data_IF_393773782924
#
_entry.id   IF_393773782924
#
_cell.length_a   1.000
_cell.length_b   1.000
_cell.length_c   1.000
_cell.angle_alpha   90.00
_cell.angle_beta   90.00
_cell.angle_gamma   90.00
#
_symmetry.space_group_name_H-M   'P 1'
#
loop_
_entity.id
_entity.type
_entity.pdbx_description
1 polymer ?
#
# COMPACT_ATOMS: atom_id res chain seq x y z
N UNK A 1 -38.77 -57.17 -46.19
CA UNK A 1 -37.53 -56.27 -44.96
C UNK A 1 -36.07 -56.43 -46.23
N UNK A 2 -35.82 -54.94 -46.49
CA UNK A 2 -34.65 -55.20 -47.51
C UNK A 2 -33.15 -54.74 -46.12
N UNK A 3 -32.48 -56.12 -46.44
CA UNK A 3 -31.26 -56.26 -46.18
C UNK A 3 -30.44 -54.56 -46.27
N UNK A 4 -30.03 -53.74 -45.99
CA UNK A 4 -28.57 -53.06 -46.19
C UNK A 4 -27.38 -54.11 -46.21
N UNK A 5 -26.99 -54.09 -47.39
CA UNK A 5 -25.63 -54.45 -47.56
C UNK A 5 -24.15 -53.80 -46.61
N UNK A 6 -23.66 -54.31 -45.67
CA UNK A 6 -22.67 -53.74 -44.87
C UNK A 6 -21.01 -53.92 -45.60
N UNK A 7 -21.34 -52.36 -46.53
CA UNK A 7 -20.31 -52.01 -47.09
C UNK A 7 -18.84 -52.07 -46.02
N UNK A 8 -17.58 -52.99 -46.70
CA UNK A 8 -16.80 -53.23 -45.71
C UNK A 8 -15.64 -51.83 -45.32
N UNK A 9 -15.68 -50.93 -46.60
CA UNK A 9 -15.09 -49.98 -46.84
C UNK A 9 -15.06 -48.91 -45.34
N UNK A 10 -16.79 -48.58 -45.32
CA UNK A 10 -16.84 -47.43 -44.62
C UNK A 10 -16.49 -47.44 -43.33
N UNK A 11 -16.45 -48.76 -42.56
CA UNK A 11 -15.80 -48.67 -40.99
C UNK A 11 -14.37 -48.38 -40.97
N UNK A 12 -13.77 -48.21 -42.00
CA UNK A 12 -12.21 -48.01 -41.83
C UNK A 12 -11.78 -46.55 -41.85
N UNK A 13 -12.74 -46.11 -43.00
CA UNK A 13 -13.17 -44.39 -43.19
C UNK A 13 -13.60 -43.63 -41.77
N UNK A 14 -14.73 -44.12 -40.98
CA UNK A 14 -15.23 -43.91 -39.91
C UNK A 14 -14.39 -43.86 -38.33
N UNK A 15 -13.36 -44.96 -38.38
CA UNK A 15 -12.34 -45.24 -37.87
C UNK A 15 -11.06 -44.03 -37.67
N UNK A 16 -10.52 -44.01 -38.96
CA UNK A 16 -9.49 -42.88 -39.18
C UNK A 16 -10.23 -41.58 -38.78
N UNK A 17 -11.76 -40.85 -39.05
CA UNK A 17 -12.35 -40.17 -38.93
C UNK A 17 -12.79 -39.81 -37.37
N UNK A 18 -12.74 -40.86 -36.84
CA UNK A 18 -13.35 -40.58 -35.03
C UNK A 18 -12.12 -40.50 -34.50
N UNK A 19 -10.50 -41.17 -34.89
CA UNK A 19 -9.10 -41.37 -34.60
C UNK A 19 -8.88 -39.58 -34.50
N UNK A 20 -8.76 -38.93 -36.02
CA UNK A 20 -8.57 -37.65 -36.04
C UNK A 20 -8.85 -36.58 -35.08
N UNK A 21 -10.98 -37.28 -34.97
CA UNK A 21 -11.68 -36.03 -34.24
C UNK A 21 -11.10 -36.21 -32.75
N UNK A 22 -10.84 -37.27 -32.27
CA UNK A 22 -10.30 -37.55 -30.73
C UNK A 22 -9.10 -37.07 -30.25
N UNK A 23 -7.81 -37.02 -31.30
CA UNK A 23 -6.58 -36.07 -31.77
C UNK A 23 -6.81 -34.26 -31.41
N UNK A 24 -7.76 -33.86 -32.13
CA UNK A 24 -8.09 -32.69 -32.09
C UNK A 24 -8.56 -32.33 -30.55
N UNK A 25 -9.28 -33.01 -30.15
CA UNK A 25 -10.26 -32.83 -29.02
C UNK A 25 -8.98 -33.20 -28.28
N UNK A 26 -8.50 -33.64 -27.75
CA UNK A 26 -7.42 -34.09 -26.92
C UNK A 26 -6.22 -33.51 -26.67
N UNK A 27 -5.61 -32.73 -28.29
CA UNK A 27 -4.78 -32.02 -28.33
C UNK A 27 -5.31 -30.44 -28.05
N UNK A 28 -6.33 -30.05 -28.30
CA UNK A 28 -7.09 -29.17 -27.67
C UNK A 28 -7.20 -28.82 -26.30
N UNK A 29 -7.50 -29.74 -25.83
CA UNK A 29 -8.04 -29.79 -24.48
C UNK A 29 -7.01 -29.74 -23.49
N UNK A 30 -5.44 -30.52 -23.88
CA UNK A 30 -4.65 -30.29 -23.30
C UNK A 30 -3.72 -28.80 -23.39
N UNK A 31 -4.03 -28.19 -24.50
CA UNK A 31 -3.20 -26.82 -24.35
C UNK A 31 -4.29 -26.07 -24.14
N UNK A 32 -5.11 -25.99 -23.46
CA UNK A 32 -6.70 -25.20 -22.67
C UNK A 32 -5.39 -25.47 -21.53
N UNK A 33 -5.65 -26.26 -20.67
CA UNK A 33 -5.01 -26.40 -19.72
C UNK A 33 -4.03 -25.98 -19.26
N UNK A 34 -3.07 -26.22 -20.21
CA UNK A 34 -1.45 -25.55 -20.03
C UNK A 34 -1.93 -23.79 -20.21
N UNK A 35 -2.85 -23.60 -20.93
CA UNK A 35 -2.89 -21.93 -20.73
C UNK A 35 -3.67 -21.47 -19.26
N UNK A 36 -4.84 -22.69 -19.15
CA UNK A 36 -5.26 -22.23 -17.61
C UNK A 36 -4.21 -22.27 -16.48
N UNK A 37 -3.47 -22.87 -16.70
CA UNK A 37 -2.08 -23.30 -15.18
C UNK A 37 -1.24 -21.95 -15.05
N UNK A 38 -0.83 -21.70 -16.92
CA UNK A 38 -0.25 -20.14 -17.00
C UNK A 38 -0.93 -19.19 -16.18
N UNK A 39 -2.24 -19.09 -16.74
CA UNK A 39 -2.73 -17.72 -16.49
C UNK A 39 -2.97 -17.57 -15.07
N UNK A 40 -3.47 -18.81 -14.08
CA UNK A 40 -3.49 -19.16 -12.53
C UNK A 40 -1.93 -18.58 -12.35
N UNK A 41 -1.10 -19.13 -12.44
CA UNK A 41 0.42 -18.84 -11.73
C UNK A 41 0.53 -16.87 -12.04
N UNK A 42 0.32 -16.33 -13.21
CA UNK A 42 0.20 -15.37 -13.67
C UNK A 42 -0.50 -14.00 -12.18
N UNK A 43 -1.85 -14.74 -12.36
CA UNK A 43 -2.69 -14.16 -11.56
C UNK A 43 -2.38 -14.50 -10.19
N UNK A 44 -1.52 -15.40 -9.41
CA UNK A 44 -1.22 -16.04 -8.27
C UNK A 44 -0.23 -14.49 -7.71
N UNK A 45 0.70 -14.21 -8.86
CA UNK A 45 1.83 -13.36 -9.12
C UNK A 45 1.65 -12.10 -8.68
N UNK A 46 0.60 -11.62 -9.75
CA UNK A 46 -0.01 -10.37 -9.64
C UNK A 46 -0.89 -10.13 -8.26
N UNK A 47 -1.52 -10.97 -7.94
CA UNK A 47 -2.87 -10.55 -6.62
C UNK A 47 -1.10 -10.38 -5.00
N UNK A 48 -0.17 -11.44 -5.01
CA UNK A 48 0.73 -10.94 -4.18
C UNK A 48 1.45 -9.80 -4.16
N UNK A 49 1.92 -9.49 -5.30
CA UNK A 49 2.87 -8.34 -5.73
C UNK A 49 1.81 -7.12 -5.52
N UNK A 50 0.88 -7.03 -5.63
CA UNK A 50 -0.60 -6.09 -5.17
C UNK A 50 -0.37 -6.06 -3.92
N UNK A 51 -0.55 -7.45 -3.20
CA UNK A 51 -1.01 -7.34 -1.71
C UNK A 51 0.50 -6.53 -1.09
N UNK A 52 1.48 -6.97 -1.28
CA UNK A 52 3.05 -6.48 -0.73
C UNK A 52 3.25 -4.94 -1.10
N UNK A 53 2.69 -4.38 -2.58
CA UNK A 53 3.10 -2.92 -3.12
C UNK A 53 1.73 -2.38 -2.12
N UNK A 54 0.41 -2.60 -1.62
CA UNK A 54 -0.63 -2.26 -0.73
C UNK A 54 -0.06 -1.87 0.77
N UNK A 55 0.31 -3.32 1.11
CA UNK A 55 1.25 -3.36 2.42
C UNK A 55 2.16 -2.44 2.82
N UNK A 56 2.77 -1.67 1.60
CA UNK A 56 3.82 -0.43 1.43
C UNK A 56 3.16 0.50 1.71
N UNK A 57 2.28 1.02 0.87
CA UNK A 57 1.80 2.20 1.42
C UNK A 57 1.01 2.21 2.65
N UNK A 58 0.40 1.21 3.14
CA UNK A 58 0.28 1.06 4.63
C UNK A 58 1.25 1.37 5.81
N UNK A 59 2.34 0.97 5.86
CA UNK A 59 3.73 0.99 6.06
C UNK A 59 4.32 2.57 6.21
N UNK A 60 3.97 3.25 4.76
CA UNK A 60 4.43 4.82 4.94
C UNK A 60 3.85 5.40 5.91
N UNK A 61 2.13 5.21 5.61
CA UNK A 61 1.41 5.75 6.43
C UNK A 61 1.47 5.05 8.12
N UNK A 62 2.50 4.33 8.60
CA UNK A 62 2.47 4.28 9.78
C UNK A 62 4.03 4.83 10.25
N UNK A 63 4.90 4.93 9.27
CA UNK A 63 5.97 5.56 8.99
C UNK A 63 5.78 7.02 9.36
N UNK A 64 4.92 7.75 8.32
CA UNK A 64 4.46 9.10 8.51
C UNK A 64 3.70 9.38 10.26
N UNK A 65 2.70 8.63 10.52
CA UNK A 65 1.89 8.81 11.71
C UNK A 65 2.94 8.73 12.79
N UNK A 66 4.33 8.18 12.82
CA UNK A 66 5.46 8.44 13.87
C UNK A 66 6.16 9.09 13.61
N UNK A 67 6.69 9.75 12.55
CA UNK A 67 7.26 10.87 12.00
C UNK A 67 7.08 11.32 10.65
N UNK A 68 6.39 12.28 10.39
CA UNK A 68 6.68 12.77 9.14
C UNK A 68 7.94 13.59 8.95
N UNK A 69 9.22 13.47 9.42
CA UNK A 69 10.29 14.24 8.92
C UNK A 69 11.38 12.78 8.58
N UNK A 70 10.87 12.24 8.99
CA UNK A 70 11.93 10.53 8.54
C UNK A 70 10.93 10.05 7.27
N UNK A 71 10.43 10.99 6.48
CA UNK A 71 9.53 10.54 4.44
C UNK A 71 10.78 11.33 4.42
N UNK A 72 12.19 11.02 4.19
CA UNK A 72 13.11 11.88 2.83
C UNK A 72 12.79 11.48 1.43
N UNK A 73 12.92 12.17 0.45
CA UNK A 73 12.62 12.03 -0.50
C UNK A 73 14.09 10.86 -0.97
N UNK A 74 13.45 10.54 -1.71
CA UNK A 74 13.89 9.32 -2.35
C UNK A 74 13.61 8.06 -2.78
N UNK A 75 14.37 6.82 -3.14
CA UNK A 75 14.29 5.33 -2.92
C UNK A 75 14.16 4.78 -1.70
N UNK A 76 13.54 4.00 -0.96
CA UNK A 76 13.61 2.79 0.08
C UNK A 76 12.68 1.98 0.12
N UNK A 77 13.41 1.15 0.83
CA UNK A 77 12.66 -0.20 0.79
C UNK A 77 12.26 0.10 2.97
N UNK A 78 11.59 -1.37 3.30
CA UNK A 78 11.08 -1.39 4.53
C UNK A 78 11.16 -2.07 5.32
N UNK A 79 11.23 -2.02 6.77
CA UNK A 79 11.77 -2.78 7.63
C UNK A 79 10.78 -2.72 8.76
N UNK A 80 10.26 -3.21 9.84
CA UNK A 80 9.54 -4.15 10.88
C UNK A 80 10.16 -5.04 11.89
N UNK A 81 11.51 -4.74 11.88
CA UNK A 81 12.07 -5.54 12.83
C UNK A 81 12.05 -5.11 14.28
N UNK A 82 12.04 -3.93 14.65
CA UNK A 82 11.84 -3.53 15.77
C UNK A 82 10.36 -3.33 16.32
N UNK A 83 9.50 -3.70 15.55
CA UNK A 83 7.92 -3.84 15.86
C UNK A 83 7.33 -2.62 15.19
N UNK A 84 7.75 -1.96 14.37
CA UNK A 84 7.51 -0.59 13.52
C UNK A 84 7.60 -0.39 12.27
N UNK A 85 7.16 0.14 11.95
CA UNK A 85 7.48 0.14 10.57
C UNK A 85 8.77 1.37 10.44
N UNK A 86 9.71 1.15 9.33
CA UNK A 86 10.74 2.08 9.53
C UNK A 86 11.11 2.04 7.63
N UNK A 87 11.95 3.26 7.53
CA UNK A 87 12.69 3.23 6.16
C UNK A 87 13.65 2.53 6.14
N UNK A 88 14.37 1.50 5.34
CA UNK A 88 15.81 0.98 5.42
C UNK A 88 16.27 0.47 3.91
N UNK A 89 17.40 1.15 3.42
CA UNK A 89 17.82 1.14 2.16
C UNK A 89 17.02 1.19 0.71
N UNK A 90 17.73 1.21 0.02
CA UNK A 90 16.94 1.61 -1.31
C UNK A 90 15.32 0.61 -1.95
N UNK A 91 15.67 -0.89 -1.42
CA UNK A 91 14.37 -1.40 -1.73
C UNK A 91 14.55 -2.89 -0.52
N UNK A 92 13.20 -3.18 -0.30
CA UNK A 92 13.06 -4.51 0.02
C UNK A 92 12.44 -5.84 -0.49
N UNK A 93 13.12 -6.50 -0.46
CA UNK A 93 12.67 -8.35 -0.71
C UNK A 93 11.85 -8.39 0.18
N UNK A 94 10.67 -9.62 -0.53
CA UNK A 94 9.98 -10.75 -0.16
C UNK A 94 9.81 -12.14 -1.09
N UNK A 95 11.10 -13.31 -0.82
CA UNK A 95 11.24 -13.93 -1.89
C UNK A 95 11.45 -13.58 -3.42
N UNK A 96 10.87 -13.54 -4.18
CA UNK A 96 11.26 -13.21 -5.65
C UNK A 96 10.24 -11.64 -5.89
N UNK A 97 9.79 -11.01 -5.19
CA UNK A 97 9.05 -9.89 -4.94
C UNK A 97 10.50 -8.55 -4.73
N UNK A 98 10.54 -7.75 -5.73
CA UNK A 98 11.37 -6.52 -4.62
C UNK A 98 10.39 -5.44 -4.44
N UNK A 99 10.57 -4.88 -3.59
CA UNK A 99 9.92 -3.46 -3.60
C UNK A 99 10.53 -2.15 -3.63
N UNK A 100 9.81 -1.21 -4.09
CA UNK A 100 10.60 -0.12 -3.89
C UNK A 100 9.07 1.14 -3.28
N UNK A 101 9.77 1.80 -2.22
CA UNK A 101 9.25 2.62 -1.96
C UNK A 101 9.62 4.28 -2.54
N UNK A 102 9.64 4.96 -3.50
CA UNK A 102 9.76 6.23 -3.98
C UNK A 102 8.75 7.05 -3.55
N UNK A 103 9.63 7.86 -2.46
CA UNK A 103 8.95 9.44 -1.71
C UNK A 103 9.31 10.81 -2.64
N UNK A 104 8.25 11.47 -3.13
CA UNK A 104 8.82 12.77 -3.54
C UNK A 104 8.19 13.80 -3.18
N UNK A 105 8.55 15.24 -2.92
CA UNK A 105 7.30 16.56 -2.82
C UNK A 105 6.57 16.40 -3.55
N UNK A 106 5.06 16.14 -3.41
CA UNK A 106 3.58 16.43 -4.00
C UNK A 106 4.16 18.17 -4.71
N UNK A 107 3.95 18.34 -6.03
CA UNK A 107 3.55 19.27 -6.98
C UNK A 107 1.58 19.06 -7.40
N UNK A 108 0.88 20.64 -7.26
CA UNK A 108 0.17 20.37 -7.57
C UNK A 108 -0.29 21.72 -8.56
N UNK A 109 -0.85 21.37 -9.69
CA UNK A 109 -0.84 22.36 -10.83
C UNK A 109 0.33 23.63 -10.59
N UNK A 110 2.02 22.82 -10.38
CA UNK A 110 2.82 23.42 -10.57
C UNK A 110 3.29 23.72 -9.18
N UNK A 111 2.40 23.93 -8.66
CA UNK A 111 2.65 24.42 -7.14
C UNK A 111 3.35 23.27 -6.38
N UNK A 112 4.39 23.37 -5.20
CA UNK A 112 4.79 22.97 -4.39
C UNK A 112 4.17 22.70 -3.08
N UNK A 113 3.86 22.06 -2.55
CA UNK A 113 2.93 21.32 -1.79
C UNK A 113 3.55 20.92 -0.56
N UNK A 114 3.99 22.02 0.37
CA UNK A 114 5.05 21.68 1.79
C UNK A 114 4.40 20.97 2.60
N UNK A 115 3.07 20.78 2.54
CA UNK A 115 2.66 19.85 3.22
C UNK A 115 2.24 18.42 3.01
N UNK A 116 2.92 18.38 1.88
CA UNK A 116 2.12 16.98 0.95
C UNK A 116 3.48 15.90 0.42
N UNK A 117 3.67 14.96 0.35
CA UNK A 117 4.16 14.25 -0.37
C UNK A 117 3.54 13.02 -0.96
N UNK A 118 4.03 12.70 -2.08
CA UNK A 118 3.58 11.79 -3.08
C UNK A 118 4.37 10.67 -3.10
N UNK A 119 3.64 9.25 -2.64
CA UNK A 119 4.65 8.10 -2.66
C UNK A 119 3.91 7.18 -3.72
N UNK A 120 4.99 6.49 -4.29
CA UNK A 120 4.92 5.35 -5.12
C UNK A 120 5.66 3.99 -4.28
N UNK A 121 4.69 2.83 -4.18
CA UNK A 121 5.11 1.53 -3.87
C UNK A 121 4.82 0.94 -5.33
N UNK A 122 6.28 0.65 -5.67
CA UNK A 122 6.50 0.12 -6.80
C UNK A 122 6.71 -2.19 -6.37
N UNK A 123 6.36 -2.58 -6.77
CA UNK A 123 7.07 -4.42 -6.61
C UNK A 123 7.06 -4.94 -8.19
N UNK A 124 8.47 -5.40 -7.98
CA UNK A 124 9.35 -5.99 -9.32
C UNK A 124 9.20 -7.54 -9.51
N UNK A 125 8.75 -8.37 -10.25
CA UNK A 125 9.35 -9.85 -9.84
C UNK A 125 9.26 -10.44 -11.40
N UNK A 126 10.64 -11.55 -11.41
CA UNK A 126 10.31 -12.40 -12.26
C UNK A 126 9.28 -13.52 -12.81
N UNK A 127 8.49 -13.17 -13.43
CA UNK A 127 7.76 -14.15 -13.90
C UNK A 127 8.20 -15.35 -14.89
N UNK A 128 8.65 -15.26 -15.84
CA UNK A 128 10.29 -15.96 -16.11
C UNK A 128 11.46 -15.50 -16.74
N UNK A 129 12.41 -16.19 -16.51
CA UNK A 129 13.70 -15.56 -16.92
C UNK A 129 13.53 -14.32 -18.04
N UNK A 130 12.74 -14.16 -18.98
CA UNK A 130 12.84 -13.61 -19.86
C UNK A 130 11.50 -12.62 -19.96
N UNK A 131 10.85 -12.48 -18.40
CA UNK A 131 9.79 -11.52 -18.39
C UNK A 131 9.62 -10.85 -16.75
N UNK A 132 9.56 -9.74 -16.99
CA UNK A 132 9.84 -8.98 -15.55
C UNK A 132 8.22 -8.30 -15.76
N UNK A 133 7.54 -8.92 -14.50
CA UNK A 133 6.00 -8.21 -14.03
C UNK A 133 6.43 -7.35 -13.07
N UNK A 134 5.59 -5.98 -13.15
CA UNK A 134 5.58 -5.11 -12.16
C UNK A 134 4.10 -4.61 -11.62
N UNK A 135 4.01 -4.36 -10.31
CA UNK A 135 2.59 -3.42 -10.31
C UNK A 135 3.37 -2.19 -9.65
N UNK A 136 2.53 -0.81 -9.46
CA UNK A 136 2.45 0.21 -9.07
C UNK A 136 1.29 0.46 -8.45
N UNK A 137 1.13 1.47 -7.19
CA UNK A 137 0.28 2.16 -6.47
C UNK A 137 0.77 3.44 -5.87
N UNK A 138 0.24 4.58 -5.88
CA UNK A 138 0.51 6.32 -5.53
C UNK A 138 -0.54 6.40 -5.07
N UNK A 139 0.12 7.23 -3.73
CA UNK A 139 -1.01 7.93 -2.80
C UNK A 139 -0.28 9.23 -2.45
N UNK A 140 -1.25 9.89 -2.01
CA UNK A 140 -0.55 11.48 -1.38
C UNK A 140 -0.75 11.44 0.27
N UNK A 141 -0.09 11.65 0.82
CA UNK A 141 0.34 11.80 1.91
C UNK A 141 0.34 13.19 3.09
N UNK A 142 -0.13 13.58 3.22
CA UNK A 142 -0.25 14.99 4.35
C UNK A 142 0.68 15.07 5.83
N UNK A 143 1.30 16.29 5.98
CA UNK A 143 1.58 16.31 7.23
C UNK A 143 0.03 16.81 8.16
N UNK A 144 -0.56 15.52 8.56
CA UNK A 144 -1.63 16.04 9.48
C UNK A 144 -1.73 16.64 10.72
N UNK A 145 -0.11 16.26 11.24
CA UNK A 145 -0.15 16.42 13.13
C UNK A 145 0.15 17.84 12.78
N UNK A 146 0.60 18.48 11.78
CA UNK A 146 0.39 20.21 11.75
C UNK A 146 -0.71 20.54 11.74
N UNK A 147 -1.28 20.70 11.95
CA UNK A 147 -2.60 21.44 12.26
C UNK A 147 -2.52 22.88 12.87
N UNK A 148 -2.30 23.20 11.97
CA UNK A 148 -2.92 25.23 12.53
C UNK A 148 -4.03 25.32 12.89
N UNK A 149 -4.12 24.84 14.26
CA UNK A 149 -5.37 25.29 14.25
C UNK A 149 -5.31 26.34 15.20
N UNK A 150 -6.49 27.45 14.98
CA UNK A 150 -6.76 28.46 15.67
C UNK A 150 -6.66 28.49 17.29
N UNK A 151 -6.27 29.06 17.71
CA UNK A 151 -6.44 29.03 19.34
C UNK A 151 -7.81 30.72 19.77
N UNK A 152 -8.30 29.50 20.21
CA UNK A 152 -10.21 30.54 20.40
C UNK A 152 -9.96 31.62 21.41
N UNK A 153 -9.96 32.85 20.44
CA UNK A 153 -9.76 34.54 20.88
C UNK A 153 -8.74 34.99 20.74
N UNK A 154 -7.52 34.28 19.68
CA UNK A 154 -6.57 34.77 19.24
C UNK A 154 -6.14 34.23 18.09
N UNK A 155 -5.91 35.70 17.23
CA UNK A 155 -5.76 35.60 15.45
C UNK A 155 -4.39 34.70 14.99
N UNK A 156 -3.89 34.22 16.10
CA UNK A 156 -2.50 33.03 15.86
C UNK A 156 -2.78 31.79 15.72
N UNK A 157 -2.15 31.05 14.96
CA UNK A 157 -1.75 29.50 14.86
C UNK A 157 -0.95 29.53 16.32
N UNK A 158 -1.83 28.70 17.70
CA UNK A 158 -1.07 28.27 18.49
C UNK A 158 -0.59 27.24 19.00
N UNK A 159 0.09 26.54 20.16
CA UNK A 159 0.30 25.84 20.68
C UNK A 159 -0.27 25.24 21.72
N UNK A 160 -0.27 24.12 22.34
CA UNK A 160 -0.84 23.47 23.46
C UNK A 160 -0.79 24.52 24.81
N UNK A 161 0.30 25.09 24.75
CA UNK A 161 0.77 26.63 25.69
C UNK A 161 -0.62 27.48 25.35
N UNK A 162 -0.06 28.03 23.92
CA UNK A 162 -1.34 29.09 23.60
C UNK A 162 -2.73 28.74 24.32
N UNK A 163 -3.24 27.74 23.79
CA UNK A 163 -4.46 27.32 24.39
C UNK A 163 -4.91 27.70 25.79
N UNK A 164 -4.03 26.88 26.71
CA UNK A 164 -4.09 26.50 28.09
C UNK A 164 -4.13 27.91 29.10
N UNK A 165 -3.22 28.79 28.11
CA UNK A 165 -2.77 30.16 28.55
C UNK A 165 -4.05 30.88 28.40
N UNK A 166 -5.51 30.84 27.15
CA UNK A 166 -6.28 31.19 27.06
C UNK A 166 -7.42 31.12 28.26
N UNK A 167 -7.27 29.74 28.36
CA UNK A 167 -8.22 29.20 29.42
C UNK A 167 -7.86 29.70 31.45
N UNK A 168 -7.13 30.47 31.58
CA UNK A 168 -6.51 31.21 32.80
C UNK A 168 -5.64 29.99 32.96
N UNK A 169 -4.93 28.84 32.54
CA UNK A 169 -3.64 28.14 33.09
C UNK A 169 -2.47 28.74 33.03
N UNK A 170 -1.46 27.83 33.77
CA UNK A 170 -0.28 28.88 33.50
C UNK A 170 0.69 28.26 32.38
N UNK A 171 0.54 27.16 32.30
CA UNK A 171 0.88 26.24 30.98
C UNK A 171 0.31 25.08 30.33
N UNK A 172 0.68 24.60 29.22
CA UNK A 172 0.55 23.82 28.31
C UNK A 172 1.33 22.57 27.99
N UNK A 173 1.64 21.33 28.61
CA UNK A 173 2.58 19.91 27.66
C UNK A 173 1.74 19.39 26.99
N UNK A 174 2.39 18.42 25.73
CA UNK A 174 1.62 17.56 25.23
C UNK A 174 2.10 16.26 26.35
N UNK A 175 1.27 15.57 26.62
CA UNK A 175 1.78 14.27 27.10
C UNK A 175 1.06 12.72 25.94
N UNK A 176 1.47 12.21 26.42
CA UNK A 176 1.03 10.58 25.51
C UNK A 176 -0.64 9.90 25.90
N UNK A 177 -1.29 9.96 27.11
CA UNK A 177 -2.48 10.00 27.35
C UNK A 177 -2.90 10.97 28.52
N UNK A 178 -4.51 10.79 28.08
CA UNK A 178 -5.08 11.85 28.93
C UNK A 178 -4.99 11.59 30.92
N UNK A 179 -4.32 10.10 31.17
CA UNK A 179 -4.59 10.12 32.58
C UNK A 179 -3.07 10.67 33.38
N UNK A 180 -2.15 11.48 32.13
CA UNK A 180 -0.91 12.27 32.25
C UNK A 180 -1.84 13.73 32.94
N UNK A 181 -2.53 14.10 32.72
CA UNK A 181 -2.81 15.39 32.63
C UNK A 181 -3.63 15.62 34.39
N UNK A 182 -3.35 16.87 34.35
CA UNK A 182 -3.98 17.52 35.51
C UNK A 182 -6.03 17.81 35.37
N UNK A 183 -5.78 18.54 34.39
CA UNK A 183 -6.75 19.30 32.64
C UNK A 183 -6.66 18.65 31.49
N UNK A 184 -7.28 18.37 31.02
CA UNK A 184 -7.41 18.03 29.39
C UNK A 184 -8.55 18.72 28.92
N UNK A 185 -7.70 19.57 27.85
CA UNK A 185 -9.22 19.69 27.13
C UNK A 185 -9.15 18.94 25.58
N UNK A 186 -9.76 18.54 25.47
CA UNK A 186 -10.22 17.54 24.09
C UNK A 186 -10.18 17.90 22.73
N UNK A 187 -10.45 19.46 22.78
CA UNK A 187 -10.07 20.44 22.02
C UNK A 187 -8.68 20.30 21.54
N UNK A 188 -7.89 20.70 22.79
CA UNK A 188 -6.40 21.38 22.64
C UNK A 188 -5.40 20.18 22.65
N UNK A 189 -5.86 19.02 22.18
CA UNK A 189 -5.07 17.81 21.60
C UNK A 189 -4.38 18.27 20.37
N UNK A 190 -5.27 18.42 19.67
CA UNK A 190 -5.30 18.92 18.18
C UNK A 190 -3.79 20.25 17.96
N UNK A 191 -3.50 20.72 19.59
CA UNK A 191 -2.07 21.52 18.90
C UNK A 191 -0.76 20.76 19.45
N UNK A 192 -1.15 19.35 19.76
CA UNK A 192 0.06 18.30 20.35
C UNK A 192 0.52 17.53 19.48
N UNK A 193 1.62 18.04 18.30
CA UNK A 193 1.70 17.76 17.09
C UNK A 193 3.44 17.39 16.85
N UNK A 194 3.87 16.70 18.26
CA UNK A 194 5.54 16.51 18.53
C UNK A 194 5.72 15.35 18.48
N UNK A 195 5.03 14.28 17.56
CA UNK A 195 5.25 12.68 17.26
C UNK A 195 4.31 11.84 18.58
N UNK A 196 4.85 10.81 17.87
CA UNK A 196 4.08 9.61 18.52
C UNK A 196 3.90 10.18 20.07
N UNK A 197 2.44 9.37 20.58
CA UNK A 197 2.29 9.40 22.22
C UNK A 197 2.78 10.81 22.54
N UNK A 198 2.85 11.87 21.91
CA UNK A 198 2.23 13.12 22.32
C UNK A 198 0.73 14.08 21.89
N UNK A 199 -0.41 13.43 22.02
CA UNK A 199 -1.24 13.58 21.33
C UNK A 199 -2.24 14.43 22.48
N UNK A 200 -1.59 14.52 23.45
CA UNK A 200 -2.63 14.59 24.55
C UNK A 200 -2.29 16.24 24.82
N UNK A 201 -3.12 17.45 24.95
CA UNK A 201 -2.57 18.50 25.73
C UNK A 201 -2.97 18.39 27.32
N UNK A 202 -2.01 18.92 27.98
CA UNK A 202 -2.50 18.79 29.58
C UNK A 202 -2.17 20.65 29.82
N UNK A 203 -3.14 21.31 30.57
CA UNK A 203 -3.08 22.12 30.93
C UNK A 203 -2.50 21.88 32.24
N UNK A 204 -1.52 23.08 32.99
CA UNK A 204 -0.99 23.26 34.14
C UNK A 204 -1.03 24.33 34.69
N UNK A 205 -1.70 24.23 36.63
CA UNK A 205 -1.63 25.70 36.83
C UNK A 205 -0.21 25.73 37.65
#
# INVERSE_FOLDING_TARGET
MNSKKKEKGQSIIEFIVAVGIMLIVAGSGALSVLGALSANKQAKDHIQASAYAQEGLEAIRAVRNNSWDALENGNHGLTNTQGYWELSGNSDSQGKYTRVITIEDATIEEELQMDTKLITSRVTWNSTPTRQGNVEFTTYLTKWQTVRAFVPGSLTIGTCEDFCQTMDYNSGICRSHPGQCSVNFPYANQFCTQGPSQDTCCCIN
#
